data_IF_216993043736
#
_entry.id   IF_216993043736
#
_cell.length_a   1.000
_cell.length_b   1.000
_cell.length_c   1.000
_cell.angle_alpha   90.00
_cell.angle_beta   90.00
_cell.angle_gamma   90.00
#
_symmetry.space_group_name_H-M   'P 1'
#
loop_
_entity.id
_entity.type
_entity.pdbx_description
1 polymer ?
#
# COMPACT_ATOMS: atom_id res chain seq x y z
N UNK A 1 26.25 7.25 -18.28
CA UNK A 1 25.20 6.70 -17.51
C UNK A 1 25.62 7.73 -15.93
N UNK A 2 24.77 8.49 -15.78
CA UNK A 2 24.81 9.31 -14.62
C UNK A 2 25.11 8.56 -13.74
N UNK A 3 25.38 9.08 -12.47
CA UNK A 3 26.64 9.24 -11.13
C UNK A 3 24.63 9.52 -10.09
N UNK A 4 24.26 7.85 -9.19
CA UNK A 4 23.54 8.29 -8.28
C UNK A 4 23.32 7.49 -7.30
N UNK A 5 23.26 7.32 -6.24
CA UNK A 5 23.00 6.82 -5.07
C UNK A 5 21.94 5.90 -5.05
N UNK A 6 22.41 4.15 -5.26
CA UNK A 6 21.48 3.27 -5.04
C UNK A 6 20.27 3.34 -3.72
N UNK A 7 20.78 3.47 -2.68
CA UNK A 7 20.23 3.41 -1.60
C UNK A 7 18.85 4.83 -1.45
N UNK A 8 19.95 5.94 -2.27
CA UNK A 8 17.95 7.34 -2.37
C UNK A 8 16.62 6.74 -3.38
N UNK A 9 17.22 5.59 -3.76
CA UNK A 9 15.73 5.01 -4.91
C UNK A 9 14.40 4.55 -3.70
N UNK A 10 14.76 4.98 -2.55
CA UNK A 10 13.86 4.92 -1.57
C UNK A 10 12.85 5.79 -0.89
N UNK A 11 13.80 6.42 -1.15
CA UNK A 11 13.11 8.16 -0.93
C UNK A 11 12.47 8.51 -2.38
N UNK A 12 12.78 8.30 -3.41
CA UNK A 12 12.05 9.07 -4.45
C UNK A 12 10.44 9.04 -4.81
N UNK A 13 9.92 8.02 -4.21
CA UNK A 13 8.94 7.68 -4.02
C UNK A 13 8.09 8.47 -2.95
N UNK A 14 8.50 8.69 -1.99
CA UNK A 14 7.79 9.32 -0.10
C UNK A 14 8.28 10.86 -0.50
N UNK A 15 9.33 11.39 -1.13
CA UNK A 15 9.59 12.37 -1.69
C UNK A 15 8.96 13.06 -2.71
N UNK A 16 8.37 12.53 -3.63
CA UNK A 16 7.65 12.64 -5.21
C UNK A 16 8.52 13.62 -5.79
N UNK A 17 10.16 12.62 -6.00
CA UNK A 17 11.43 13.36 -6.90
C UNK A 17 11.87 12.45 -7.93
N UNK A 18 11.97 12.83 -9.18
CA UNK A 18 12.31 12.75 -10.26
C UNK A 18 13.38 12.05 -10.42
N UNK A 19 13.90 11.05 -11.17
CA UNK A 19 14.93 10.55 -11.90
C UNK A 19 16.29 11.33 -12.32
N UNK A 20 15.96 12.50 -12.58
CA UNK A 20 16.72 13.70 -13.00
C UNK A 20 17.52 14.69 -11.74
N UNK A 21 16.53 14.52 -10.66
CA UNK A 21 16.76 14.82 -9.17
C UNK A 21 17.62 14.06 -8.22
N UNK A 22 17.87 12.91 -8.71
CA UNK A 22 18.65 12.12 -8.25
C UNK A 22 20.29 11.93 -9.03
N UNK A 23 20.46 12.53 -10.13
CA UNK A 23 21.58 12.70 -10.76
C UNK A 23 22.51 13.77 -10.33
N UNK A 24 23.90 13.17 -9.41
CA UNK A 24 24.21 13.38 -8.86
C UNK A 24 25.71 14.56 -9.84
N UNK A 25 25.93 13.54 -10.49
CA UNK A 25 27.20 13.81 -11.58
C UNK A 25 26.30 13.69 -13.11
N UNK A 26 26.62 14.04 -13.89
CA UNK A 26 26.30 13.70 -15.23
C UNK A 26 27.31 12.47 -15.98
N UNK A 27 27.50 11.60 -16.57
CA UNK A 27 28.28 10.79 -17.54
C UNK A 27 29.32 11.50 -18.03
N UNK A 28 28.88 12.44 -18.71
CA UNK A 28 30.37 13.19 -19.17
C UNK A 28 31.36 14.28 -18.70
N UNK A 29 30.90 15.00 -17.16
CA UNK A 29 31.54 15.44 -16.51
C UNK A 29 32.34 14.64 -15.39
N UNK A 30 31.69 13.14 -15.13
CA UNK A 30 32.57 11.83 -14.72
C UNK A 30 33.74 11.50 -15.64
N UNK A 31 33.30 11.47 -17.18
CA UNK A 31 34.47 10.67 -17.99
C UNK A 31 35.65 11.68 -18.06
N UNK A 32 35.21 13.31 -17.97
CA UNK A 32 36.46 14.01 -18.07
C UNK A 32 37.22 14.54 -17.01
N UNK A 33 36.62 14.41 -16.03
CA UNK A 33 37.06 14.80 -14.67
C UNK A 33 38.09 13.19 -14.06
N UNK A 34 37.90 11.98 -14.46
CA UNK A 34 38.64 10.66 -14.11
C UNK A 34 39.29 10.65 -15.43
N UNK A 35 39.54 11.10 -16.66
CA UNK A 35 40.20 10.55 -18.03
C UNK A 35 39.93 9.11 -18.16
N UNK A 36 38.31 8.75 -18.34
CA UNK A 36 38.06 8.04 -18.73
C UNK A 36 37.20 7.58 -20.02
N UNK A 37 37.22 6.26 -20.63
CA UNK A 37 36.07 6.50 -22.13
C UNK A 37 35.07 5.71 -21.86
N UNK A 38 33.82 6.64 -21.32
CA UNK A 38 32.48 6.04 -21.25
C UNK A 38 31.77 5.05 -22.55
N UNK A 39 31.15 4.54 -22.71
CA UNK A 39 30.48 3.70 -23.50
C UNK A 39 29.10 3.86 -22.98
N UNK A 40 28.55 4.57 -23.05
CA UNK A 40 26.65 4.68 -22.09
C UNK A 40 26.18 3.51 -23.04
N UNK A 41 25.01 3.13 -22.62
CA UNK A 41 23.92 2.03 -23.51
C UNK A 41 24.54 0.97 -24.25
N UNK A 42 25.33 0.56 -23.91
CA UNK A 42 26.60 -0.77 -23.73
C UNK A 42 26.22 -1.72 -23.64
N UNK A 43 26.21 -2.96 -23.79
CA UNK A 43 25.33 -3.99 -22.74
C UNK A 43 26.39 -5.15 -23.43
N UNK A 44 27.29 -5.88 -22.75
CA UNK A 44 28.48 -6.61 -22.79
C UNK A 44 27.25 -7.60 -22.74
N UNK A 45 28.06 -8.95 -23.90
CA UNK A 45 27.40 -9.56 -23.73
C UNK A 45 28.37 -11.17 -23.77
N UNK A 46 29.18 -11.12 -23.86
CA UNK A 46 30.26 -12.03 -23.43
C UNK A 46 31.92 -11.42 -23.47
N UNK A 47 32.70 -12.24 -22.69
CA UNK A 47 33.75 -11.82 -22.18
C UNK A 47 34.86 -12.67 -22.49
N UNK A 48 35.91 -13.08 -22.97
CA UNK A 48 36.53 -13.64 -23.62
C UNK A 48 38.12 -13.18 -22.87
N UNK A 49 37.83 -14.27 -22.06
CA UNK A 49 38.78 -14.05 -20.91
C UNK A 49 40.48 -14.73 -21.58
N UNK A 50 41.08 -15.63 -22.63
CA UNK A 50 41.65 -16.35 -22.79
C UNK A 50 42.51 -15.29 -23.75
N UNK A 51 41.53 -14.77 -24.94
CA UNK A 51 41.68 -14.07 -25.73
C UNK A 51 42.21 -12.25 -25.09
N UNK A 52 41.70 -12.19 -23.76
CA UNK A 52 41.45 -10.68 -23.42
C UNK A 52 40.69 -9.60 -24.48
N UNK A 53 39.53 -10.43 -24.48
CA UNK A 53 38.59 -9.06 -25.50
C UNK A 53 37.32 -9.32 -24.28
N UNK A 54 36.67 -8.02 -24.54
CA UNK A 54 35.28 -7.49 -24.21
C UNK A 54 33.62 -7.67 -25.19
N UNK A 55 33.19 -8.45 -25.50
CA UNK A 55 32.22 -8.51 -26.85
C UNK A 55 31.04 -7.85 -26.07
N UNK A 56 30.07 -6.63 -26.90
CA UNK A 56 29.07 -6.04 -27.08
C UNK A 56 28.58 -5.97 -28.59
N UNK A 57 27.18 -6.86 -28.91
CA UNK A 57 26.49 -6.91 -30.13
C UNK A 57 27.90 -6.82 -31.55
N UNK A 58 28.55 -5.76 -31.91
CA UNK A 58 28.89 -5.46 -32.78
C UNK A 58 30.40 -4.86 -32.68
N UNK A 59 30.81 -4.64 -31.59
CA UNK A 59 31.87 -4.14 -31.03
C UNK A 59 33.17 -5.02 -29.90
N UNK A 60 34.12 -4.59 -29.96
CA UNK A 60 34.70 -5.42 -29.43
C UNK A 60 36.01 -4.90 -28.50
N UNK A 61 36.39 -4.99 -27.32
CA UNK A 61 37.50 -3.99 -26.91
C UNK A 61 38.48 -4.86 -26.17
N UNK A 62 39.89 -4.96 -26.23
CA UNK A 62 40.93 -5.40 -25.39
C UNK A 62 41.08 -5.00 -24.37
N UNK A 63 41.93 -5.56 -23.33
CA UNK A 63 42.05 -5.51 -21.56
C UNK A 63 43.27 -5.44 -21.50
N UNK A 64 43.77 -5.32 -20.63
CA UNK A 64 44.94 -5.66 -19.83
C UNK A 64 44.69 -6.26 -18.38
N UNK A 65 43.30 -5.50 -17.85
CA UNK A 65 42.67 -5.75 -16.72
C UNK A 65 41.27 -5.89 -16.73
N UNK A 66 40.50 -6.49 -15.83
CA UNK A 66 39.30 -6.33 -15.98
C UNK A 66 38.94 -6.48 -14.83
N UNK A 67 37.84 -5.60 -14.57
CA UNK A 67 36.95 -5.53 -13.32
C UNK A 67 35.14 -5.70 -13.65
N UNK A 68 34.34 -6.57 -13.01
CA UNK A 68 33.34 -6.77 -13.29
C UNK A 68 32.39 -5.90 -11.85
N UNK A 69 31.92 -4.85 -12.37
CA UNK A 69 31.23 -4.39 -11.59
C UNK A 69 29.34 -4.08 -12.19
N UNK A 70 29.11 -5.34 -12.85
CA UNK A 70 27.96 -5.32 -13.26
C UNK A 70 26.75 -5.19 -12.26
N UNK A 71 26.82 -4.94 -10.78
CA UNK A 71 25.46 -5.25 -10.03
C UNK A 71 25.28 -6.04 -9.70
N UNK A 72 23.33 -6.36 -9.19
CA UNK A 72 22.68 -7.21 -9.22
C UNK A 72 21.19 -7.27 -9.73
N UNK A 73 20.91 -8.31 -10.50
CA UNK A 73 19.40 -8.31 -10.63
C UNK A 73 18.25 -8.71 -9.75
N UNK A 74 17.68 -8.40 -9.47
CA UNK A 74 16.32 -8.88 -9.01
C UNK A 74 15.77 -9.94 -9.03
N UNK A 75 15.67 -10.82 -7.87
CA UNK A 75 15.00 -11.98 -8.46
C UNK A 75 13.32 -11.79 -8.42
N UNK A 76 12.65 -12.34 -9.53
CA UNK A 76 11.17 -12.09 -9.04
C UNK A 76 10.61 -13.68 -8.87
N UNK A 77 9.98 -13.67 -8.11
CA UNK A 77 9.21 -14.80 -7.91
C UNK A 77 7.95 -15.08 -8.84
N UNK A 78 7.93 -16.36 -8.98
CA UNK A 78 6.73 -16.81 -10.05
C UNK A 78 5.59 -15.90 -9.56
N UNK A 79 4.87 -15.23 -10.22
CA UNK A 79 3.70 -15.01 -9.95
C UNK A 79 2.16 -16.08 -9.54
N UNK A 80 2.06 -16.08 -8.38
CA UNK A 80 0.85 -17.10 -8.26
C UNK A 80 -0.53 -16.50 -9.27
N UNK A 81 -0.60 -17.55 -9.83
CA UNK A 81 -1.87 -17.36 -10.53
C UNK A 81 -2.66 -18.70 -10.47
N UNK A 82 -3.71 -18.39 -10.27
CA UNK A 82 -4.58 -19.72 -9.46
C UNK A 82 -5.30 -20.34 -11.00
N UNK A 83 -5.39 -21.37 -11.17
CA UNK A 83 -6.42 -21.51 -12.78
C UNK A 83 -7.64 -21.43 -12.45
N UNK A 84 -8.59 -21.32 -12.99
CA UNK A 84 -9.90 -21.52 -12.95
C UNK A 84 -10.63 -22.17 -11.83
N UNK A 85 -10.23 -23.33 -12.00
CA UNK A 85 -10.77 -24.51 -10.83
C UNK A 85 -10.07 -24.04 -9.49
N UNK A 86 -9.19 -23.67 -9.06
CA UNK A 86 -8.92 -23.04 -7.93
C UNK A 86 -9.36 -21.91 -7.58
N UNK A 87 -9.77 -21.13 -8.70
CA UNK A 87 -10.70 -19.75 -8.18
C UNK A 87 -11.86 -20.15 -7.74
N UNK A 88 -12.74 -21.11 -8.37
CA UNK A 88 -13.74 -21.84 -8.38
C UNK A 88 -14.25 -22.36 -7.15
N UNK A 89 -13.34 -23.07 -6.53
CA UNK A 89 -13.02 -24.03 -5.41
C UNK A 89 -12.71 -22.82 -4.09
N UNK A 90 -11.94 -21.91 -4.28
CA UNK A 90 -12.29 -20.66 -3.61
C UNK A 90 -13.00 -20.14 -3.00
N UNK A 91 -13.81 -19.42 -4.18
CA UNK A 91 -15.36 -19.21 -3.90
C UNK A 91 -16.36 -20.11 -3.11
N UNK A 92 -16.41 -21.24 -3.61
CA UNK A 92 -17.18 -22.19 -3.40
C UNK A 92 -17.03 -22.61 -2.15
N UNK A 93 -16.21 -22.27 -1.87
CA UNK A 93 -15.40 -22.53 -0.15
C UNK A 93 -15.61 -21.16 0.65
N UNK A 94 -15.70 -20.16 0.41
CA UNK A 94 -15.91 -18.81 0.69
C UNK A 94 -17.31 -19.11 0.95
N UNK A 95 -18.50 -19.09 -0.11
CA UNK A 95 -19.56 -19.24 0.12
C UNK A 95 -20.23 -20.44 1.27
N UNK A 96 -19.31 -21.47 1.63
CA UNK A 96 -19.89 -22.64 2.62
C UNK A 96 -19.69 -22.27 3.65
N UNK A 97 -18.30 -21.46 4.15
CA UNK A 97 -18.45 -20.62 5.28
C UNK A 97 -19.24 -19.71 5.33
N UNK A 98 -19.55 -18.63 4.47
CA UNK A 98 -20.75 -17.91 5.06
C UNK A 98 -21.99 -18.40 5.28
N UNK A 99 -22.30 -19.42 4.49
CA UNK A 99 -23.59 -20.32 4.80
C UNK A 99 -23.53 -20.87 6.18
N UNK A 100 -22.26 -21.35 6.58
CA UNK A 100 -22.33 -22.10 8.35
C UNK A 100 -22.46 -20.73 9.42
N UNK A 101 -21.63 -19.66 8.60
CA UNK A 101 -21.79 -18.72 9.83
C UNK A 101 -23.25 -18.07 9.97
N UNK A 102 -24.27 -18.26 8.24
CA UNK A 102 -25.50 -18.13 8.41
C UNK A 102 -26.84 -18.59 9.05
N UNK A 103 -26.27 -20.02 9.22
CA UNK A 103 -26.77 -21.08 9.77
C UNK A 103 -26.34 -21.68 11.53
N UNK A 104 -25.19 -20.85 11.65
CA UNK A 104 -25.14 -21.10 13.09
C UNK A 104 -26.08 -20.28 14.16
N UNK A 105 -26.79 -20.65 14.74
CA UNK A 105 -27.79 -20.01 15.77
C UNK A 105 -27.26 -19.03 16.49
N UNK A 106 -27.58 -17.47 16.41
CA UNK A 106 -27.09 -16.95 17.34
C UNK A 106 -27.16 -16.54 18.64
N UNK A 107 -26.83 -16.78 19.23
CA UNK A 107 -27.32 -16.82 21.15
C UNK A 107 -28.32 -16.01 21.30
N UNK A 108 -29.43 -16.38 22.02
CA UNK A 108 -30.88 -16.07 22.25
C UNK A 108 -30.46 -14.99 23.15
N UNK A 109 -30.29 -13.75 22.85
CA UNK A 109 -30.41 -12.78 23.65
C UNK A 109 -31.71 -11.91 23.17
N UNK A 110 -32.50 -12.23 24.11
CA UNK A 110 -33.81 -12.05 24.44
C UNK A 110 -34.35 -10.55 24.61
N UNK A 111 -34.52 -10.30 23.05
CA UNK A 111 -35.05 -8.30 22.35
C UNK A 111 -36.44 -8.74 22.54
N UNK A 112 -37.00 -7.58 23.66
CA UNK A 112 -38.07 -7.08 23.70
C UNK A 112 -38.65 -6.21 22.48
N UNK A 113 -39.39 -6.88 21.75
CA UNK A 113 -39.91 -6.19 20.98
C UNK A 113 -40.13 -4.26 21.12
N UNK A 114 -40.37 -3.78 20.06
CA UNK A 114 -41.08 -2.53 19.55
C UNK A 114 -40.64 -2.25 18.47
N UNK A 115 -42.01 -2.37 17.69
CA UNK A 115 -41.96 -2.12 16.23
C UNK A 115 -42.63 -0.32 15.73
N UNK A 116 -41.64 0.44 14.94
CA UNK A 116 -42.91 1.51 14.09
C UNK A 116 -41.69 2.08 13.04
N UNK A 117 -42.42 1.95 11.64
CA UNK A 117 -42.37 2.24 10.69
C UNK A 117 -42.15 3.87 10.64
N UNK A 118 -41.66 4.81 9.46
CA UNK A 118 -41.91 5.89 9.17
C UNK A 118 -40.88 7.06 9.18
N UNK A 119 -40.24 7.28 8.17
CA UNK A 119 -40.17 9.12 7.42
C UNK A 119 -39.47 10.46 8.13
N UNK A 120 -38.69 10.72 7.58
CA UNK A 120 -38.44 11.80 7.05
C UNK A 120 -38.69 13.06 8.39
N UNK A 121 -37.52 13.99 8.52
CA UNK A 121 -37.30 15.29 8.03
C UNK A 121 -36.12 16.11 9.07
N UNK A 122 -35.67 16.92 8.56
CA UNK A 122 -34.43 18.29 8.90
C UNK A 122 -34.50 18.82 10.41
N UNK A 123 -32.83 18.97 10.67
CA UNK A 123 -32.40 19.86 11.09
C UNK A 123 -31.67 20.10 12.35
N UNK A 124 -30.79 21.32 12.73
CA UNK A 124 -30.10 21.66 14.13
C UNK A 124 -29.80 21.09 15.25
N UNK A 125 -28.52 20.78 15.42
CA UNK A 125 -27.66 21.07 16.68
C UNK A 125 -28.18 21.13 18.17
N UNK A 126 -27.27 20.88 18.70
CA UNK A 126 -27.11 20.74 20.15
C UNK A 126 -26.11 19.95 20.94
N UNK A 127 -25.42 20.43 21.35
CA UNK A 127 -23.82 20.39 21.74
C UNK A 127 -24.55 19.07 23.25
N UNK A 128 -24.25 18.30 22.92
CA UNK A 128 -24.69 17.14 23.96
C UNK A 128 -23.89 15.59 23.56
N UNK A 129 -22.76 15.94 24.66
CA UNK A 129 -21.92 14.44 24.83
C UNK A 129 -21.75 13.43 24.01
N UNK A 130 -20.95 13.71 22.72
CA UNK A 130 -20.62 12.99 22.10
C UNK A 130 -19.62 12.14 22.42
N UNK A 131 -19.56 10.53 22.92
CA UNK A 131 -19.02 10.01 23.40
C UNK A 131 -17.72 9.56 22.88
N UNK A 132 -17.08 8.65 23.30
CA UNK A 132 -15.59 8.73 22.98
C UNK A 132 -15.09 8.27 21.72
N UNK A 133 -14.29 8.75 21.16
CA UNK A 133 -13.35 8.94 20.40
C UNK A 133 -12.90 7.42 19.48
N UNK A 134 -12.93 6.74 18.53
CA UNK A 134 -12.44 6.02 18.09
C UNK A 134 -11.70 5.11 17.20
N UNK A 135 -10.42 4.73 17.77
CA UNK A 135 -9.55 4.51 17.08
C UNK A 135 -9.51 3.00 16.15
N UNK A 136 -9.55 3.03 14.52
CA UNK A 136 -8.66 1.63 14.26
C UNK A 136 -7.34 1.13 14.61
N UNK A 137 -7.57 0.16 14.81
CA UNK A 137 -6.48 -1.01 15.31
C UNK A 137 -5.20 -1.25 14.31
N UNK A 138 -5.92 -1.13 12.97
CA UNK A 138 -4.99 -1.39 11.75
C UNK A 138 -3.72 -0.02 11.41
N UNK A 139 -4.90 1.03 10.96
CA UNK A 139 -4.22 2.14 10.77
C UNK A 139 -4.01 3.71 11.42
N UNK A 140 -4.13 2.97 12.77
CA UNK A 140 -4.93 4.36 14.06
C UNK A 140 -5.41 4.98 13.73
N UNK A 141 -6.30 5.33 12.28
CA UNK A 141 -7.31 6.67 12.10
C UNK A 141 -8.20 6.74 13.02
N UNK A 142 -8.69 8.09 13.41
CA UNK A 142 -9.06 8.28 14.43
C UNK A 142 -10.78 8.86 14.23
N UNK A 143 -11.67 8.28 14.78
CA UNK A 143 -12.70 8.63 14.26
C UNK A 143 -13.11 9.72 15.42
N UNK A 144 -13.79 11.35 15.14
CA UNK A 144 -14.31 12.32 15.82
C UNK A 144 -15.66 12.39 15.99
N UNK A 145 -16.91 11.90 16.78
CA UNK A 145 -18.26 12.06 16.61
C UNK A 145 -18.27 13.53 16.69
N UNK A 146 -17.74 14.45 16.46
CA UNK A 146 -18.21 15.90 16.35
C UNK A 146 -17.84 15.88 14.86
N UNK A 147 -16.83 15.67 13.91
CA UNK A 147 -16.78 15.77 12.80
C UNK A 147 -17.29 14.46 11.93
N UNK A 148 -18.08 13.76 12.28
CA UNK A 148 -19.13 12.18 11.69
C UNK A 148 -17.96 11.83 10.21
N UNK A 149 -18.56 11.19 9.23
CA UNK A 149 -17.55 10.86 8.32
C UNK A 149 -19.04 11.26 7.00
N UNK A 150 -19.13 12.08 6.92
CA UNK A 150 -20.46 12.48 5.53
C UNK A 150 -20.12 11.96 4.04
N UNK A 151 -18.88 11.50 4.04
CA UNK A 151 -18.19 10.69 2.64
C UNK A 151 -19.69 9.08 2.54
N UNK A 152 -19.54 9.09 4.21
CA UNK A 152 -19.86 7.60 4.64
C UNK A 152 -21.62 7.81 4.52
N UNK A 153 -22.33 8.74 4.67
CA UNK A 153 -23.34 9.03 5.22
C UNK A 153 -23.26 8.70 6.97
N UNK A 154 -22.58 9.38 7.44
CA UNK A 154 -22.28 9.50 9.07
C UNK A 154 -22.40 11.04 9.11
N UNK A 155 -23.29 11.52 10.03
CA UNK A 155 -23.12 13.20 10.34
C UNK A 155 -22.47 13.65 10.88
N UNK A 156 -22.18 14.59 10.64
CA UNK A 156 -21.06 15.40 12.03
C UNK A 156 -22.34 15.26 13.86
N UNK A 157 -21.60 15.12 14.70
CA UNK A 157 -22.45 14.42 15.65
C UNK A 157 -22.96 13.45 15.53
N UNK A 158 -22.18 12.03 15.04
CA UNK A 158 -23.14 11.29 15.20
C UNK A 158 -22.19 10.40 15.86
N UNK A 159 -22.42 10.23 17.23
CA UNK A 159 -21.86 8.58 18.09
C UNK A 159 -21.22 7.72 17.85
N UNK A 160 -20.49 7.22 18.47
CA UNK A 160 -19.58 5.94 17.54
C UNK A 160 -21.10 4.47 17.52
N UNK A 161 -21.81 4.91 18.57
CA UNK A 161 -23.00 3.95 18.50
C UNK A 161 -24.28 3.80 17.84
N UNK A 162 -24.36 5.01 17.18
CA UNK A 162 -25.22 5.70 15.98
C UNK A 162 -24.75 5.37 14.85
N UNK A 163 -23.44 5.05 14.40
CA UNK A 163 -22.68 4.89 13.29
C UNK A 163 -22.92 3.14 12.48
N UNK A 164 -23.44 3.19 11.67
CA UNK A 164 -23.72 1.82 10.84
C UNK A 164 -22.85 1.18 10.50
N UNK A 165 -23.07 -0.11 10.76
CA UNK A 165 -21.93 -1.43 10.97
C UNK A 165 -21.65 -1.48 9.38
N UNK A 166 -22.04 -1.19 8.41
CA UNK A 166 -21.04 -1.10 7.19
C UNK A 166 -19.90 0.19 7.14
N UNK A 167 -20.13 0.98 7.94
CA UNK A 167 -18.86 2.01 8.06
C UNK A 167 -17.43 1.39 7.82
N UNK A 168 -16.71 1.94 6.92
CA UNK A 168 -15.22 1.14 6.87
C UNK A 168 -15.00 2.45 6.95
N UNK A 169 -13.71 2.47 7.40
CA UNK A 169 -12.46 3.20 7.79
C UNK A 169 -11.54 3.49 6.35
N UNK A 170 -11.57 5.14 6.24
CA UNK A 170 -11.49 5.84 5.33
C UNK A 170 -10.05 5.58 4.76
N UNK A 171 -9.41 5.25 5.55
CA UNK A 171 -8.03 5.04 5.20
C UNK A 171 -7.27 3.50 5.12
N UNK A 172 -8.01 2.95 5.69
CA UNK A 172 -7.68 0.53 5.54
C UNK A 172 -9.07 0.27 4.80
N UNK A 173 -10.06 0.89 4.81
CA UNK A 173 -11.13 0.36 4.26
C UNK A 173 -11.90 -1.14 5.43
N UNK A 174 -11.38 -1.19 6.53
CA UNK A 174 -11.56 -2.09 7.27
C UNK A 174 -13.14 -1.92 7.91
N UNK A 175 -14.13 -2.78 8.42
CA UNK A 175 -15.23 -2.69 9.18
C UNK A 175 -15.17 -1.92 10.36
N UNK A 176 -16.87 -1.56 10.65
CA UNK A 176 -16.64 -0.69 12.05
C UNK A 176 -15.90 -2.09 13.37
N UNK A 177 -15.75 -3.47 13.01
CA UNK A 177 -14.98 -3.91 14.18
C UNK A 177 -13.98 -3.60 14.67
N UNK A 178 -13.05 -2.82 14.00
CA UNK A 178 -11.40 -3.31 14.04
C UNK A 178 -11.04 -1.82 14.94
N UNK A 179 -12.34 -1.26 15.77
CA UNK A 179 -11.99 -0.19 16.27
C UNK A 179 -12.25 -0.12 17.42
N UNK A 180 -10.94 0.47 18.07
CA UNK A 180 -11.29 0.42 19.96
C UNK A 180 -11.69 1.89 20.32
N UNK A 181 -11.94 1.59 21.63
CA UNK A 181 -12.43 3.37 21.74
C UNK A 181 -10.82 3.27 22.36
N UNK A 182 -10.73 4.86 21.88
CA UNK A 182 -9.77 5.99 22.52
C UNK A 182 -10.66 6.54 23.69
N UNK A 183 -10.58 6.21 24.42
CA UNK A 183 -10.67 7.03 26.23
C UNK A 183 -10.02 8.29 26.40
N UNK A 184 -10.72 9.36 25.96
CA UNK A 184 -10.25 10.37 25.91
C UNK A 184 -10.40 10.47 27.60
N UNK A 185 -8.89 10.43 28.10
CA UNK A 185 -8.57 10.61 29.77
C UNK A 185 -9.37 11.85 30.09
N UNK A 186 -10.30 12.57 30.46
CA UNK A 186 -10.47 13.88 30.92
C UNK A 186 -10.96 13.68 32.40
N UNK A 187 -9.67 13.39 33.10
CA UNK A 187 -9.19 14.39 34.34
C UNK A 187 -8.05 13.61 34.89
#
# INVERSE_FOLDING_TARGET
MDEYNKPDLSHVISQSQRADDLTRQSAGEFAEQFNLRLFPHTWVTDIDADAHVVKSQDKQWQYDKLVLATGASAFVPPKWRPDQDALELCRQHGREIARQWALAPLPETTVKAVAQEEACACAAAAAADLGPSMQCSVCQWIYDPAKGEPLQDVAPGTPWSEVPDNFLCPECSLGKDVFDVLATEAK
#
